data_IF_315598658029
#
_entry.id   IF_315598658029
#
_cell.length_a   1.000
_cell.length_b   1.000
_cell.length_c   1.000
_cell.angle_alpha   90.00
_cell.angle_beta   90.00
_cell.angle_gamma   90.00
#
_symmetry.space_group_name_H-M   'P 1'
#
loop_
_entity.id
_entity.type
_entity.pdbx_description
1 polymer ?
#
# COMPACT_ATOMS: atom_id res chain seq x y z
N UNK A 1 -16.06 17.48 8.16
CA UNK A 1 -14.67 16.50 8.15
C UNK A 1 -13.82 16.24 7.48
N UNK A 2 -12.25 16.79 7.90
CA UNK A 2 -11.71 16.08 7.20
C UNK A 2 -11.12 14.82 6.42
N UNK A 3 -11.42 13.70 7.01
CA UNK A 3 -11.94 12.20 6.70
C UNK A 3 -13.25 12.60 5.25
N UNK A 4 -14.03 13.47 5.18
CA UNK A 4 -15.21 13.11 3.75
C UNK A 4 -14.26 13.94 2.88
N UNK A 5 -13.33 14.78 3.12
CA UNK A 5 -11.96 15.50 2.27
C UNK A 5 -11.65 15.02 1.79
N UNK A 6 -10.90 13.84 2.32
CA UNK A 6 -9.98 12.67 2.09
C UNK A 6 -10.49 11.76 0.71
N UNK A 7 -11.88 11.43 1.27
CA UNK A 7 -12.66 10.25 0.72
C UNK A 7 -12.78 10.38 -0.66
N UNK A 8 -12.74 12.05 -0.65
CA UNK A 8 -13.35 12.85 -1.93
C UNK A 8 -11.95 12.68 -2.89
N UNK A 9 -10.82 12.60 -2.53
CA UNK A 9 -9.51 12.76 -3.11
C UNK A 9 -9.07 11.51 -3.20
N UNK A 10 -9.32 10.61 -2.54
CA UNK A 10 -9.15 9.22 -2.81
C UNK A 10 -10.08 8.68 -4.23
N UNK A 11 -11.48 8.97 -4.01
CA UNK A 11 -12.44 9.12 -5.41
C UNK A 11 -11.69 9.71 -6.20
N UNK A 12 -10.99 10.85 -6.83
CA UNK A 12 -10.75 11.53 -7.74
C UNK A 12 -9.10 11.14 -8.20
N UNK A 13 -8.49 10.55 -7.25
CA UNK A 13 -7.12 9.38 -7.85
C UNK A 13 -7.18 8.47 -8.21
N UNK A 14 -8.56 7.95 -7.52
CA UNK A 14 -9.27 6.67 -7.98
C UNK A 14 -9.66 6.13 -9.20
N UNK A 15 -10.20 7.28 -9.89
CA UNK A 15 -10.66 7.51 -11.20
C UNK A 15 -9.75 8.20 -12.11
N UNK A 16 -8.51 8.90 -11.93
CA UNK A 16 -7.47 9.11 -12.83
C UNK A 16 -6.03 7.58 -12.90
N UNK A 17 -6.58 7.68 -11.70
CA UNK A 17 -5.62 5.66 -11.92
C UNK A 17 -5.98 5.10 -12.90
N UNK A 18 -7.84 4.84 -13.06
CA UNK A 18 -8.13 3.64 -13.60
C UNK A 18 -7.99 3.89 -15.36
N UNK A 19 -8.06 5.75 -15.28
CA UNK A 19 -8.13 5.75 -16.50
C UNK A 19 -6.86 6.06 -17.12
N UNK A 20 -5.41 6.18 -16.54
CA UNK A 20 -4.52 5.49 -16.57
C UNK A 20 -4.07 4.13 -17.21
N UNK A 21 -4.85 3.54 -16.45
CA UNK A 21 -4.52 1.97 -16.77
C UNK A 21 -5.13 1.64 -17.91
N UNK A 22 -6.74 2.35 -18.59
CA UNK A 22 -7.17 2.12 -19.37
C UNK A 22 -6.42 2.60 -20.89
N UNK A 23 -5.65 3.73 -20.37
CA UNK A 23 -4.61 3.99 -21.87
C UNK A 23 -3.18 2.86 -21.40
N UNK A 24 -3.34 2.32 -21.00
CA UNK A 24 -2.23 0.84 -20.94
C UNK A 24 -1.06 1.55 -20.50
N UNK A 25 -0.75 2.09 -19.47
CA UNK A 25 0.17 3.19 -18.75
C UNK A 25 0.43 1.56 -17.83
N UNK A 26 1.29 0.71 -17.21
CA UNK A 26 1.49 -0.01 -16.59
C UNK A 26 2.38 0.31 -15.39
N UNK A 27 2.83 1.48 -15.49
CA UNK A 27 3.38 2.27 -14.49
C UNK A 27 2.76 2.63 -13.43
N UNK A 28 1.37 3.07 -13.30
CA UNK A 28 0.17 3.12 -12.50
C UNK A 28 -0.38 2.38 -12.02
N UNK A 29 -0.26 1.05 -12.01
CA UNK A 29 -0.70 0.01 -11.55
C UNK A 29 -0.32 -0.39 -9.99
N UNK A 30 1.10 -0.52 -9.54
CA UNK A 30 1.25 -0.78 -8.46
C UNK A 30 1.06 0.49 -7.65
N UNK A 31 0.53 1.89 -8.10
CA UNK A 31 -0.33 3.19 -7.10
C UNK A 31 -1.36 2.57 -6.72
N UNK A 32 -2.15 2.06 -8.00
CA UNK A 32 -3.55 1.64 -7.87
C UNK A 32 -3.81 0.66 -7.00
N UNK A 33 -2.74 -0.50 -6.60
CA UNK A 33 -2.70 -1.78 -5.47
C UNK A 33 -2.58 -1.22 -4.30
N UNK A 34 -1.45 0.13 -4.53
CA UNK A 34 -1.88 0.25 -2.86
C UNK A 34 -2.47 1.56 -1.90
N UNK A 35 -3.42 2.15 -3.33
CA UNK A 35 -4.22 3.20 -2.75
C UNK A 35 -5.54 2.06 -2.42
N UNK A 36 -5.59 0.88 -2.83
CA UNK A 36 -6.44 -0.04 -2.46
C UNK A 36 -6.55 -0.36 -1.35
N UNK A 37 -5.40 -0.98 -1.00
CA UNK A 37 -4.40 -1.49 0.21
C UNK A 37 -5.30 -0.98 1.37
N UNK A 38 -4.94 1.06 0.97
CA UNK A 38 -5.18 1.71 2.50
C UNK A 38 -6.51 2.09 2.38
N UNK A 39 -7.28 2.15 1.36
CA UNK A 39 -8.69 2.19 1.22
C UNK A 39 -9.49 1.04 1.87
N UNK A 40 -8.87 -0.50 1.78
CA UNK A 40 -9.34 -1.53 2.88
C UNK A 40 -8.67 -1.51 3.89
N UNK A 41 -7.94 -0.88 4.46
CA UNK A 41 -7.36 -0.78 5.91
C UNK A 41 -8.14 -0.03 6.14
N UNK A 42 -8.36 1.24 5.78
CA UNK A 42 -9.68 2.82 6.47
C UNK A 42 -10.80 1.89 6.26
N UNK A 43 -11.43 1.70 5.34
CA UNK A 43 -12.70 0.73 5.64
C UNK A 43 -12.85 -0.29 6.54
N UNK A 44 -12.02 -0.68 7.02
CA UNK A 44 -12.41 -2.45 7.07
C UNK A 44 -13.40 -2.30 8.68
N UNK A 45 -14.25 -3.12 8.29
CA UNK A 45 -14.66 -4.01 9.61
C UNK A 45 -13.72 -4.98 10.39
N UNK A 46 -13.69 -5.09 11.76
CA UNK A 46 -13.13 -5.76 12.39
C UNK A 46 -12.94 -7.08 12.45
N UNK A 47 -13.75 -7.60 11.14
CA UNK A 47 -13.53 -9.45 11.07
C UNK A 47 -13.18 -9.63 9.40
N UNK A 48 -12.33 -8.48 8.87
CA UNK A 48 -12.03 -8.42 7.34
C UNK A 48 -10.65 -8.09 7.04
N UNK A 49 -9.66 -8.51 8.49
CA UNK A 49 -8.23 -8.32 8.33
C UNK A 49 -7.46 -9.30 7.32
N UNK A 50 -7.94 -10.22 6.84
CA UNK A 50 -7.59 -11.02 5.77
C UNK A 50 -7.63 -10.15 4.49
N UNK A 51 -8.58 -10.09 4.23
CA UNK A 51 -8.83 -9.21 2.98
C UNK A 51 -7.98 -8.37 2.95
N UNK A 52 -7.55 -7.02 4.08
CA UNK A 52 -6.69 -6.00 4.22
C UNK A 52 -5.15 -6.74 3.65
N UNK A 53 -4.87 -7.95 4.61
CA UNK A 53 -3.32 -8.25 4.64
C UNK A 53 -3.40 -8.73 2.87
N UNK A 54 -4.17 -9.11 2.13
CA UNK A 54 -4.48 -9.77 0.70
C UNK A 54 -3.61 -8.43 -0.01
N UNK A 55 -5.02 -7.43 0.17
CA UNK A 55 -4.30 -6.37 -0.54
C UNK A 55 -3.21 -6.06 -0.59
N UNK A 56 -2.82 -5.88 0.50
CA UNK A 56 -1.07 -5.08 0.81
C UNK A 56 -0.17 -6.17 0.23
N UNK A 57 -0.59 -7.47 0.20
CA UNK A 57 0.59 -8.15 -0.59
C UNK A 57 0.44 -8.02 -2.14
N UNK A 58 -0.83 -8.24 -2.29
CA UNK A 58 -0.88 -7.64 -4.03
C UNK A 58 -0.15 -6.46 -4.19
N UNK A 59 -0.27 -5.54 -3.27
CA UNK A 59 0.61 -4.26 -4.12
C UNK A 59 1.83 -3.96 -3.86
N UNK A 60 2.76 -4.90 -2.79
CA UNK A 60 4.11 -5.37 -2.41
C UNK A 60 4.50 -5.96 -3.97
N UNK A 61 3.47 -7.42 -4.04
CA UNK A 61 4.15 -8.18 -5.19
C UNK A 61 4.17 -7.47 -7.36
N UNK A 62 3.17 -6.64 -7.10
CA UNK A 62 2.67 -5.43 -7.79
C UNK A 62 3.59 -4.47 -8.23
N UNK A 63 4.36 -4.29 -7.11
CA UNK A 63 5.54 -3.32 -7.00
C UNK A 63 7.26 -3.86 -7.48
N UNK A 64 7.08 -4.97 -6.88
CA UNK A 64 8.11 -5.37 -6.59
C UNK A 64 8.55 -6.26 -8.68
N UNK A 65 7.15 -6.88 -9.03
CA UNK A 65 7.83 -7.05 -10.45
C UNK A 65 7.38 -6.03 -11.25
N UNK A 66 7.29 -5.38 -10.83
CA UNK A 66 7.40 -3.96 -11.59
C UNK A 66 8.75 -3.43 -11.07
N UNK A 67 9.82 -3.57 -11.01
CA UNK A 67 10.73 -3.31 -10.39
C UNK A 67 10.60 -1.61 -9.97
N UNK A 68 9.43 -1.03 -9.14
CA UNK A 68 9.49 -0.01 -8.01
C UNK A 68 9.90 -0.37 -6.98
N UNK A 69 11.50 -0.26 -6.80
CA UNK A 69 11.79 -0.75 -5.19
C UNK A 69 11.27 0.29 -4.21
N UNK A 70 11.16 1.55 -4.39
CA UNK A 70 10.66 2.43 -3.34
C UNK A 70 9.16 2.12 -3.37
N UNK A 71 8.56 1.72 -4.38
CA UNK A 71 7.00 1.93 -3.97
C UNK A 71 6.68 0.23 -3.06
N UNK A 72 7.67 -0.63 -3.52
CA UNK A 72 7.76 -1.91 -2.77
C UNK A 72 7.98 -1.59 -1.23
N UNK A 73 8.86 -0.63 -0.91
CA UNK A 73 9.37 -0.11 0.48
C UNK A 73 8.37 0.93 1.62
N UNK A 74 7.63 1.50 0.43
CA UNK A 74 6.47 2.04 0.89
C UNK A 74 5.35 1.13 1.65
N UNK A 75 5.04 0.12 0.30
CA UNK A 75 4.10 -0.71 0.80
C UNK A 75 3.86 -1.76 1.71
N UNK A 76 5.18 -1.78 1.96
CA UNK A 76 5.74 -2.76 3.06
C UNK A 76 5.62 -2.02 4.64
N UNK A 77 5.90 -0.63 4.49
CA UNK A 77 5.89 -0.29 5.48
C UNK A 77 4.75 0.57 6.14
N UNK A 78 3.35 0.41 5.05
CA UNK A 78 1.97 1.16 5.08
C UNK A 78 1.75 -0.41 5.57
N UNK A 79 2.32 -1.74 5.11
CA UNK A 79 1.41 -2.93 5.93
C UNK A 79 2.39 -2.86 7.24
N UNK A 80 3.19 -2.96 8.00
CA UNK A 80 3.47 -3.14 9.01
C UNK A 80 2.74 -1.79 9.97
N UNK A 81 2.65 -0.64 9.58
CA UNK A 81 1.98 0.55 10.01
C UNK A 81 0.47 -0.04 10.50
N UNK A 82 -0.81 -0.80 9.28
CA UNK A 82 -1.20 -1.42 9.36
C UNK A 82 -1.63 -2.47 10.60
N UNK A 83 -0.64 -3.44 10.56
CA UNK A 83 -0.36 -4.75 11.62
C UNK A 83 -0.24 -4.32 13.13
N UNK A 84 0.88 -3.33 12.72
CA UNK A 84 1.15 -2.53 14.24
C UNK A 84 -0.17 -1.78 14.91
N UNK A 85 -1.18 -1.04 14.27
CA UNK A 85 -1.96 -0.03 14.37
C UNK A 85 -3.40 -0.47 15.07
N UNK A 86 -3.30 -1.50 14.19
CA UNK A 86 -5.04 -1.58 13.92
C UNK A 86 -5.23 -3.65 13.93
N UNK A 87 -4.50 -4.23 13.72
CA UNK A 87 -4.23 -5.55 14.27
C UNK A 87 -3.95 -6.35 15.30
N UNK A 88 -2.10 -5.07 16.38
CA UNK A 88 -1.73 -5.89 17.03
C UNK A 88 -0.33 -6.32 16.69
N UNK A 89 -0.86 -7.06 15.45
CA UNK A 89 0.53 -8.54 15.40
C UNK A 89 1.95 -7.52 15.05
N UNK A 90 2.51 -7.65 16.18
CA UNK A 90 3.88 -6.67 16.43
C UNK A 90 5.31 -7.69 15.59
N UNK A 91 4.81 -9.29 15.23
CA UNK A 91 5.97 -9.90 14.41
C UNK A 91 6.05 -9.64 13.38
N UNK A 92 4.10 -9.57 13.08
CA UNK A 92 4.59 -9.47 11.09
C UNK A 92 4.62 -7.67 10.89
N UNK A 93 4.41 -7.62 11.87
CA UNK A 93 4.36 -5.45 11.96
C UNK A 93 6.05 -5.00 11.72
N UNK A 94 6.82 -5.96 12.63
CA UNK A 94 8.57 -5.54 12.57
C UNK A 94 8.80 -6.48 11.17
N UNK A 95 8.31 -8.06 10.73
CA UNK A 95 8.98 -8.89 9.33
C UNK A 95 8.95 -7.50 8.77
N UNK A 96 7.54 -6.75 8.26
CA UNK A 96 7.57 -6.28 7.30
C UNK A 96 8.15 -4.91 6.68
N UNK A 97 8.37 -3.99 8.02
CA UNK A 97 8.90 -3.24 8.43
C UNK A 97 10.37 -3.30 8.01
N UNK A 98 11.45 -4.67 8.69
CA UNK A 98 12.64 -4.75 8.13
C UNK A 98 12.92 -4.83 6.95
N UNK A 99 11.92 -5.63 6.42
CA UNK A 99 12.02 -5.70 4.71
C UNK A 99 11.65 -3.90 4.30
N UNK A 100 11.00 -3.51 4.70
CA UNK A 100 11.38 -1.88 3.72
C UNK A 100 12.15 -1.17 4.42
N UNK A 101 12.90 -1.16 5.63
CA UNK A 101 13.99 -0.65 5.55
C UNK A 101 14.96 -1.37 4.56
N UNK A 102 15.31 -2.69 4.65
CA UNK A 102 16.08 -3.54 3.48
C UNK A 102 15.76 -2.58 1.92
N UNK A 103 15.14 -2.49 1.07
CA UNK A 103 14.09 -1.77 -0.04
C UNK A 103 14.71 -0.54 -0.10
N UNK A 104 14.53 0.68 0.84
CA UNK A 104 14.85 2.05 0.97
C UNK A 104 16.12 2.26 0.92
N UNK A 105 16.87 1.17 1.37
CA UNK A 105 18.58 0.90 1.14
C UNK A 105 18.77 0.87 0.38
N UNK A 106 18.39 -0.25 -0.22
CA UNK A 106 18.51 -0.83 -1.81
C UNK A 106 18.02 0.25 -2.86
N UNK A 107 17.67 0.89 -2.69
CA UNK A 107 16.77 2.13 -3.64
C UNK A 107 18.23 3.50 -2.81
N UNK A 108 18.81 3.24 -2.66
CA UNK A 108 19.93 4.27 -2.31
C UNK A 108 19.60 5.33 -0.97
N UNK A 109 18.02 5.20 0.00
CA UNK A 109 17.72 6.14 0.68
C UNK A 109 19.03 5.98 1.70
N UNK A 110 19.46 7.10 1.65
CA UNK A 110 20.76 7.23 3.26
C UNK A 110 19.83 7.87 4.31
N UNK A 111 19.54 7.52 5.35
CA UNK A 111 19.37 8.24 6.27
C UNK A 111 19.70 9.29 6.59
#
# INVERSE_FOLDING_TARGET
>A
TKKKQYMTQVKRIDKELTNSLKNKNPNSLHCLSLLNAEKAALTNKKNREDDVRKQYNDAISVAARGGCVHDTALAQERFADYLFSSVGDLQEAKYHLEKAIQRYTDWGAMG
#
